data_IF_307889944604
#
_entry.id   IF_307889944604
#
_cell.length_a   1.000
_cell.length_b   1.000
_cell.length_c   1.000
_cell.angle_alpha   90.00
_cell.angle_beta   90.00
_cell.angle_gamma   90.00
#
_symmetry.space_group_name_H-M   'P 1'
#
loop_
_entity.id
_entity.type
_entity.pdbx_description
1 polymer ?
#
# COMPACT_ATOMS: atom_id res chain seq x y z
N UNK A 1 1.96 -4.26 6.85
CA UNK A 1 2.50 -4.14 8.19
C UNK A 1 2.36 -5.61 9.11
N UNK A 2 3.08 -5.87 9.64
CA UNK A 2 2.33 -6.65 10.87
C UNK A 2 1.94 -6.78 11.75
N UNK A 3 1.06 -7.32 12.44
CA UNK A 3 0.16 -7.36 13.31
C UNK A 3 0.19 -6.13 14.74
N UNK A 4 1.37 -6.79 15.04
CA UNK A 4 1.96 -5.80 16.53
C UNK A 4 1.97 -4.46 16.13
N UNK A 5 2.28 -3.52 14.92
CA UNK A 5 1.70 -2.77 14.63
C UNK A 5 0.80 -2.11 14.14
N UNK A 6 0.17 -3.00 13.18
CA UNK A 6 -1.01 -2.66 12.60
C UNK A 6 -2.27 -3.05 14.05
N UNK A 7 -2.50 -3.48 15.04
CA UNK A 7 -3.38 -3.43 16.15
C UNK A 7 -3.03 -2.31 17.12
N UNK A 8 -1.83 -1.90 17.18
CA UNK A 8 -1.12 -0.87 17.88
C UNK A 8 -2.13 0.53 17.38
N UNK A 9 -1.62 0.44 16.21
CA UNK A 9 -2.07 1.70 15.66
C UNK A 9 -4.09 1.67 15.42
N UNK A 10 -4.43 0.11 15.28
CA UNK A 10 -5.40 0.51 14.96
C UNK A 10 -6.48 1.09 16.35
N UNK A 11 -5.75 0.32 17.43
CA UNK A 11 -6.40 0.52 18.95
C UNK A 11 -6.40 1.99 19.46
N UNK A 12 -5.00 3.00 18.78
CA UNK A 12 -4.84 4.27 19.11
C UNK A 12 -5.93 5.21 18.16
N UNK A 13 -6.56 4.41 17.32
CA UNK A 13 -7.75 5.00 16.64
C UNK A 13 -8.59 4.81 16.74
N UNK A 14 -9.19 4.54 18.02
CA UNK A 14 -10.29 2.71 18.04
C UNK A 14 -11.04 2.46 17.14
N UNK A 15 -10.35 1.83 16.06
CA UNK A 15 -10.69 0.80 15.17
C UNK A 15 -10.22 -0.49 16.13
N UNK A 16 -11.80 -1.19 16.30
CA UNK A 16 -11.70 -2.36 16.96
C UNK A 16 -10.56 -3.85 15.86
N UNK A 17 -10.51 -4.55 16.27
CA UNK A 17 -9.55 -5.43 16.06
C UNK A 17 -10.68 -6.63 14.99
N UNK A 18 -11.83 -6.62 15.92
CA UNK A 18 -12.88 -7.48 15.61
C UNK A 18 -14.07 -6.51 16.03
N UNK A 19 -15.35 -6.48 15.17
CA UNK A 19 -17.22 -6.55 15.55
C UNK A 19 -17.48 -7.76 15.69
N UNK A 20 -17.91 -7.74 16.89
CA UNK A 20 -18.21 -9.16 16.81
C UNK A 20 -17.49 -10.56 16.54
N UNK A 21 -17.91 -11.53 15.64
CA UNK A 21 -16.97 -12.53 15.15
C UNK A 21 -16.22 -12.08 13.89
N UNK A 22 -16.76 -10.67 13.30
CA UNK A 22 -15.68 -10.64 11.70
C UNK A 22 -14.85 -9.47 12.35
N UNK A 23 -13.57 -9.55 11.52
CA UNK A 23 -12.31 -9.00 11.60
C UNK A 23 -12.09 -8.02 10.80
N UNK A 24 -11.80 -6.87 11.35
CA UNK A 24 -11.90 -5.95 10.94
C UNK A 24 -10.58 -5.18 10.63
N UNK A 25 -9.11 -5.46 11.45
CA UNK A 25 -8.20 -5.25 10.69
C UNK A 25 -7.38 -6.58 10.30
N UNK A 26 -7.10 -6.68 8.61
CA UNK A 26 -6.38 -7.37 8.03
C UNK A 26 -4.76 -6.83 7.58
N UNK A 27 -4.28 -8.14 8.44
CA UNK A 27 -2.64 -7.49 8.16
C UNK A 27 -1.61 -8.56 8.30
N UNK A 28 -0.60 -9.07 8.37
CA UNK A 28 0.63 -10.03 8.11
C UNK A 28 0.56 -10.53 9.63
N UNK A 29 0.40 -11.42 9.35
CA UNK A 29 0.56 -12.30 10.88
C UNK A 29 2.11 -12.68 11.26
N UNK A 30 2.46 -12.32 11.96
CA UNK A 30 4.30 -12.30 12.75
C UNK A 30 4.36 -13.06 13.84
N UNK A 31 4.25 -14.60 14.09
CA UNK A 31 4.02 -14.47 15.58
C UNK A 31 5.96 -14.73 16.11
N UNK A 32 5.92 -13.68 16.81
CA UNK A 32 7.81 -13.40 17.39
C UNK A 32 8.50 -14.51 17.85
N UNK A 33 7.39 -14.47 19.08
CA UNK A 33 7.81 -15.90 20.43
C UNK A 33 8.07 -16.76 19.92
N UNK A 34 7.18 -17.55 18.95
CA UNK A 34 7.39 -18.72 18.56
C UNK A 34 8.23 -19.21 17.11
N UNK A 35 8.91 -17.97 16.21
CA UNK A 35 9.92 -18.08 15.52
C UNK A 35 11.08 -17.80 16.41
N UNK A 36 11.17 -17.24 17.54
CA UNK A 36 12.37 -16.91 17.89
C UNK A 36 12.70 -17.90 18.92
N UNK A 37 11.45 -18.84 19.54
CA UNK A 37 11.76 -20.53 19.87
C UNK A 37 12.78 -21.54 19.12
N UNK A 38 12.55 -20.78 18.28
CA UNK A 38 12.68 -22.35 16.92
C UNK A 38 13.96 -21.46 16.19
N UNK A 39 14.80 -20.97 16.20
CA UNK A 39 15.70 -20.02 15.67
C UNK A 39 17.09 -20.16 16.32
N UNK A 40 18.13 -20.45 15.85
CA UNK A 40 19.42 -20.87 16.19
C UNK A 40 20.55 -19.82 16.04
N UNK A 41 21.51 -19.67 16.90
CA UNK A 41 22.77 -18.40 16.49
C UNK A 41 23.21 -18.58 15.31
N UNK A 42 22.93 -19.47 14.68
CA UNK A 42 23.44 -19.70 13.12
C UNK A 42 22.57 -19.58 12.33
N UNK A 43 21.34 -19.31 12.31
CA UNK A 43 20.47 -18.37 12.02
C UNK A 43 20.12 -16.59 11.64
N UNK A 44 20.93 -16.50 12.95
CA UNK A 44 21.17 -14.87 13.39
C UNK A 44 22.74 -14.65 12.15
N UNK A 45 23.48 -15.41 12.45
CA UNK A 45 24.47 -15.11 11.59
C UNK A 45 24.63 -15.47 10.46
N UNK A 46 23.85 -15.95 9.83
CA UNK A 46 23.65 -15.76 8.39
C UNK A 46 22.59 -14.73 7.97
N UNK A 47 22.26 -13.98 8.93
CA UNK A 47 21.54 -12.73 8.23
C UNK A 47 22.38 -11.73 8.65
N UNK A 48 23.41 -11.30 9.54
CA UNK A 48 24.11 -10.74 10.19
C UNK A 48 25.48 -10.73 8.47
N UNK A 49 25.56 -11.72 8.55
CA UNK A 49 27.14 -11.68 7.38
C UNK A 49 26.22 -11.09 5.51
N UNK A 50 24.79 -11.58 5.94
CA UNK A 50 24.14 -10.91 4.21
C UNK A 50 23.87 -9.32 4.73
N UNK A 51 23.53 -8.65 5.36
CA UNK A 51 23.49 -7.07 6.31
C UNK A 51 24.70 -6.77 6.17
N UNK A 52 26.33 -7.48 6.93
CA UNK A 52 27.28 -6.74 6.75
C UNK A 52 27.99 -6.54 5.03
N UNK A 53 27.58 -7.81 4.62
CA UNK A 53 27.91 -8.08 2.54
C UNK A 53 27.55 -6.54 2.22
N UNK A 54 26.02 -6.23 2.33
CA UNK A 54 25.42 -5.91 1.67
C UNK A 54 25.75 -4.10 2.00
N UNK A 55 26.31 -3.70 3.40
CA UNK A 55 26.37 -2.49 3.64
C UNK A 55 27.46 -2.23 3.09
N UNK A 56 28.64 -3.17 3.72
CA UNK A 56 30.44 -2.89 2.81
C UNK A 56 30.78 -2.72 1.40
N UNK A 57 29.68 -3.36 0.39
CA UNK A 57 29.86 -4.05 -1.02
C UNK A 57 29.19 -3.66 -1.72
N UNK A 58 27.49 -3.21 -1.59
CA UNK A 58 26.97 -3.43 -2.57
C UNK A 58 26.03 -1.76 -2.03
N UNK A 59 26.00 -1.04 -0.60
CA UNK A 59 25.40 -0.01 -0.76
C UNK A 59 26.26 1.44 -1.41
N UNK A 60 25.60 2.28 -1.86
CA UNK A 60 26.00 3.20 -2.24
C UNK A 60 25.30 4.38 -1.60
N UNK A 61 25.85 5.76 -1.57
CA UNK A 61 24.89 7.12 -1.32
C UNK A 61 24.21 7.27 -2.36
N UNK A 62 24.06 7.11 -3.19
CA UNK A 62 23.34 7.45 -4.10
C UNK A 62 22.50 6.42 -4.84
N UNK A 63 21.30 5.71 -4.40
CA UNK A 63 20.97 4.59 -4.55
C UNK A 63 19.78 5.21 -5.68
N UNK A 64 19.71 6.55 -6.35
CA UNK A 64 18.63 6.89 -7.32
C UNK A 64 19.76 5.84 -8.76
N UNK A 65 21.30 6.09 -8.72
CA UNK A 65 21.94 6.04 -9.65
C UNK A 65 21.25 4.45 -10.31
N UNK A 66 20.93 3.46 -9.66
CA UNK A 66 20.96 2.02 -9.96
C UNK A 66 21.82 1.11 -10.23
N UNK A 67 23.54 1.91 -9.88
CA UNK A 67 24.73 1.09 -9.78
C UNK A 67 24.42 -0.11 -9.92
N UNK A 68 24.25 -0.63 -8.23
CA UNK A 68 24.34 -1.65 -7.93
C UNK A 68 22.97 -2.77 -7.94
N UNK A 69 22.24 -1.75 -9.16
CA UNK A 69 20.48 -2.73 -8.92
C UNK A 69 20.52 -4.41 -9.20
N UNK A 70 21.99 -4.34 -10.30
CA UNK A 70 21.69 -5.96 -10.58
C UNK A 70 22.46 -6.43 -9.70
N UNK A 71 23.99 -6.46 -9.09
CA UNK A 71 24.47 -6.80 -8.39
C UNK A 71 23.62 -7.38 -7.08
N UNK A 72 22.69 -6.29 -6.26
CA UNK A 72 21.69 -6.14 -5.03
C UNK A 72 20.79 -7.65 -5.69
N UNK A 73 20.18 -7.26 -6.74
CA UNK A 73 19.20 -8.41 -7.55
C UNK A 73 19.71 -9.76 -7.56
N UNK A 74 20.87 -10.22 -7.68
CA UNK A 74 21.59 -11.45 -8.08
C UNK A 74 22.29 -11.81 -6.76
N UNK A 75 22.55 -11.00 -5.43
CA UNK A 75 22.97 -11.56 -4.22
C UNK A 75 21.68 -11.97 -3.64
N UNK A 76 20.70 -11.17 -4.15
CA UNK A 76 19.78 -11.49 -3.03
C UNK A 76 18.60 -12.69 -2.87
N UNK A 77 19.11 -12.94 -4.89
CA UNK A 77 18.26 -13.97 -5.39
C UNK A 77 19.02 -15.16 -4.97
N UNK A 78 20.40 -15.53 -4.84
CA UNK A 78 21.24 -16.45 -3.94
C UNK A 78 20.69 -16.61 -3.02
N UNK A 79 20.70 -15.80 -1.98
CA UNK A 79 20.63 -15.81 -0.90
C UNK A 79 19.29 -16.24 -0.39
N UNK A 80 18.15 -15.42 -1.26
CA UNK A 80 16.77 -16.12 -0.75
C UNK A 80 16.39 -17.54 -1.34
N UNK A 81 16.95 -17.81 -2.41
CA UNK A 81 16.60 -19.38 -3.03
C UNK A 81 17.54 -20.31 -2.69
N UNK A 82 18.79 -19.87 -2.63
CA UNK A 82 19.68 -21.40 -2.29
C UNK A 82 19.80 -21.29 -0.55
N UNK A 83 20.66 -19.78 -0.19
CA UNK A 83 21.14 -20.37 1.03
C UNK A 83 20.19 -20.14 2.23
N UNK A 84 18.99 -19.67 2.58
CA UNK A 84 17.80 -19.32 2.93
C UNK A 84 17.31 -20.58 3.09
N UNK A 85 17.28 -21.17 2.23
CA UNK A 85 15.65 -22.62 2.28
C UNK A 85 16.86 -23.89 3.13
N UNK A 86 18.26 -23.80 3.15
CA UNK A 86 18.72 -25.05 4.10
C UNK A 86 18.85 -24.29 5.47
N UNK A 87 18.72 -23.05 5.81
CA UNK A 87 18.62 -22.87 7.31
C UNK A 87 16.87 -23.05 8.17
N UNK A 88 17.09 -22.99 9.21
CA UNK A 88 16.39 -22.44 10.28
C UNK A 88 15.04 -21.80 9.96
N UNK A 89 15.82 -20.62 9.87
CA UNK A 89 14.73 -19.07 8.92
C UNK A 89 14.26 -19.86 7.59
N UNK A 90 14.59 -20.23 6.68
CA UNK A 90 14.45 -20.56 5.40
C UNK A 90 12.73 -20.98 5.60
N UNK A 91 12.92 -22.01 6.51
CA UNK A 91 11.25 -22.67 6.90
C UNK A 91 10.34 -21.46 7.71
N UNK A 92 10.89 -20.66 8.47
CA UNK A 92 9.86 -19.64 9.17
C UNK A 92 8.96 -18.84 8.07
N UNK A 93 10.22 -18.32 6.82
CA UNK A 93 10.25 -17.75 6.01
C UNK A 93 8.86 -17.75 4.97
N UNK A 94 8.66 -19.43 4.60
CA UNK A 94 7.99 -20.20 4.20
C UNK A 94 6.39 -19.86 4.66
N UNK A 95 6.58 -19.86 6.16
CA UNK A 95 5.26 -19.94 6.72
C UNK A 95 4.72 -18.17 6.76
N UNK A 96 5.50 -17.51 6.48
CA UNK A 96 4.69 -16.11 6.65
C UNK A 96 3.99 -15.33 5.36
N UNK A 97 2.46 -15.56 5.34
CA UNK A 97 1.54 -14.77 4.68
C UNK A 97 1.36 -13.70 4.87
N UNK A 98 2.47 -12.83 3.51
CA UNK A 98 2.53 -11.70 3.55
C UNK A 98 1.18 -11.35 2.90
N UNK A 99 0.30 -9.99 3.78
CA UNK A 99 -0.83 -9.53 3.10
C UNK A 99 -0.34 -8.13 2.24
N UNK A 100 -0.13 -8.61 1.10
CA UNK A 100 -0.12 -7.70 -0.18
C UNK A 100 -1.21 -7.80 -0.89
N UNK A 101 -1.45 -7.51 -2.40
CA UNK A 101 -2.27 -7.04 -3.36
C UNK A 101 -3.22 -7.81 -3.32
N UNK A 102 -2.93 -9.59 -3.32
CA UNK A 102 -4.31 -10.41 -3.71
C UNK A 102 -4.57 -10.40 -2.17
N UNK A 103 -4.06 -10.42 -1.24
CA UNK A 103 -4.62 -10.60 -0.14
C UNK A 103 -5.78 -9.77 0.25
N UNK A 104 -5.63 -8.33 0.12
CA UNK A 104 -6.16 -7.29 0.10
C UNK A 104 -7.25 -6.89 -0.54
N UNK A 105 -7.15 -8.18 -1.49
CA UNK A 105 -8.60 -8.30 -2.75
C UNK A 105 -8.98 -9.30 -1.68
N UNK A 106 -8.75 -10.51 -1.46
CA UNK A 106 -9.77 -11.09 -0.68
C UNK A 106 -10.34 -10.71 0.41
N UNK A 107 -9.56 -10.15 1.04
CA UNK A 107 -10.26 -8.95 2.66
C UNK A 107 -11.29 -8.56 1.94
N UNK A 108 -11.28 -7.66 0.85
CA UNK A 108 -12.43 -6.96 0.56
C UNK A 108 -13.75 -8.25 0.00
N UNK A 109 -13.04 -9.24 -0.78
CA UNK A 109 -14.31 -10.44 -1.02
C UNK A 109 -14.87 -10.81 0.70
N UNK A 110 -14.11 -11.34 1.42
CA UNK A 110 -14.83 -11.50 2.71
C UNK A 110 -15.47 -10.28 3.43
N UNK A 111 -15.19 -9.03 3.15
CA UNK A 111 -16.15 -7.99 3.67
C UNK A 111 -17.16 -7.35 2.83
N UNK A 112 -17.32 -8.01 1.76
CA UNK A 112 -18.37 -8.06 0.78
C UNK A 112 -19.84 -9.27 1.07
N UNK A 113 -19.50 -10.70 0.91
CA UNK A 113 -19.88 -11.38 1.66
C UNK A 113 -20.24 -11.39 3.03
N UNK A 114 -19.99 -11.41 4.17
CA UNK A 114 -20.39 -10.44 5.27
C UNK A 114 -21.24 -10.17 5.40
N UNK A 115 -21.24 -9.24 4.88
CA UNK A 115 -22.30 -7.60 4.58
C UNK A 115 -23.38 -8.11 3.08
N UNK A 116 -23.20 -9.04 2.40
CA UNK A 116 -23.87 -9.35 1.50
C UNK A 116 -24.21 -8.19 0.63
N UNK A 117 -22.81 -7.35 0.66
CA UNK A 117 -22.79 -6.00 -0.49
C UNK A 117 -21.80 -6.52 -1.78
N UNK A 118 -22.14 -5.62 -2.77
CA UNK A 118 -21.62 -5.67 -3.92
C UNK A 118 -20.37 -4.84 -4.24
N UNK A 119 -19.51 -4.60 -5.00
CA UNK A 119 -18.50 -4.01 -5.66
C UNK A 119 -18.76 -2.58 -5.51
N UNK A 120 -20.08 -2.41 -6.10
CA UNK A 120 -20.59 -0.98 -6.46
C UNK A 120 -21.15 -0.42 -5.30
N UNK A 121 -21.18 -0.81 -4.17
CA UNK A 121 -21.78 -0.51 -2.97
C UNK A 121 -20.84 0.04 -1.80
N UNK A 122 -19.37 -0.48 -2.03
CA UNK A 122 -17.83 0.09 -1.58
C UNK A 122 -17.25 0.95 -2.18
N UNK A 123 -16.10 1.41 -1.22
CA UNK A 123 -15.08 2.40 -1.62
C UNK A 123 -14.41 1.91 -0.57
N UNK A 124 -12.99 1.90 -1.49
CA UNK A 124 -11.75 1.95 -1.12
C UNK A 124 -10.30 2.99 -1.22
N UNK A 125 -9.24 2.58 -0.69
CA UNK A 125 -7.98 3.60 -0.22
C UNK A 125 -7.08 3.14 -0.28
N UNK A 126 -6.15 3.28 -1.33
CA UNK A 126 -4.87 2.87 -1.21
C UNK A 126 -4.06 4.41 -1.82
N UNK A 127 -2.54 3.82 -1.80
CA UNK A 127 -1.39 4.73 -1.98
C UNK A 127 -0.30 4.08 -2.85
N UNK A 128 -0.23 2.66 -3.11
CA UNK A 128 1.08 2.15 -3.15
C UNK A 128 0.45 0.78 -4.50
N UNK A 129 1.87 0.39 -4.61
CA UNK A 129 2.02 -1.24 -5.58
C UNK A 129 1.19 -2.27 -4.74
N UNK A 130 1.39 -2.08 -3.43
CA UNK A 130 0.63 -3.08 -2.53
C UNK A 130 -1.08 -3.08 -2.82
N UNK A 131 -1.98 -1.98 -3.04
CA UNK A 131 -3.43 -1.73 -2.96
C UNK A 131 -3.59 -2.10 -4.69
N UNK A 132 -2.73 -2.03 -5.61
CA UNK A 132 -3.53 -1.58 -7.37
C UNK A 132 -4.25 -2.61 -7.41
N UNK A 133 -4.06 -3.83 -6.82
CA UNK A 133 -5.25 -5.40 -7.16
C UNK A 133 -6.17 -4.79 -6.55
N UNK A 134 -6.52 -4.21 -5.01
CA UNK A 134 -7.36 -3.68 -4.81
C UNK A 134 -8.25 -3.07 -5.86
N UNK A 135 -7.72 -2.02 -5.47
CA UNK A 135 -8.07 -0.78 -6.60
C UNK A 135 -8.49 -0.94 -7.42
N UNK A 136 -7.79 -1.83 -8.53
CA UNK A 136 -8.58 -2.57 -9.87
C UNK A 136 -9.93 -2.97 -9.45
N UNK A 137 -10.02 -3.80 -8.97
CA UNK A 137 -11.01 -4.69 -8.47
C UNK A 137 -12.39 -4.15 -8.24
N UNK A 138 -11.95 -3.06 -7.45
CA UNK A 138 -13.87 -2.04 -7.12
C UNK A 138 -13.69 -1.45 -7.69
N UNK A 139 -12.38 -0.92 -8.48
CA UNK A 139 -12.90 -0.20 -10.04
C UNK A 139 -13.73 -0.67 -11.24
N UNK A 140 -13.24 -1.74 -11.45
CA UNK A 140 -13.94 -2.63 -12.51
C UNK A 140 -15.34 -3.12 -11.90
N UNK A 141 -15.69 -3.28 -10.65
CA UNK A 141 -16.73 -3.45 -10.16
C UNK A 141 -17.71 -2.28 -9.98
N UNK A 142 -17.34 -0.82 -10.09
CA UNK A 142 -18.28 -0.14 -10.19
C UNK A 142 -18.23 0.53 -8.90
N UNK A 143 -17.59 0.37 -8.04
CA UNK A 143 -17.54 1.00 -6.67
C UNK A 143 -15.82 2.38 -6.90
N UNK A 144 -16.27 2.90 -5.43
CA UNK A 144 -15.20 3.70 -5.53
C UNK A 144 -13.70 3.54 -5.22
N UNK A 145 -12.55 3.62 -5.83
CA UNK A 145 -11.63 3.30 -5.78
C UNK A 145 -10.58 4.99 -5.48
N UNK A 146 -10.44 5.24 -4.29
CA UNK A 146 -9.67 6.36 -4.20
C UNK A 146 -8.25 6.14 -3.99
N UNK A 147 -7.64 7.03 -4.62
CA UNK A 147 -5.98 6.82 -4.09
C UNK A 147 -5.53 7.96 -3.56
N UNK A 148 -4.78 7.68 -2.53
CA UNK A 148 -4.43 8.60 -1.50
C UNK A 148 -3.09 8.97 -1.61
N UNK A 149 -2.60 10.27 -2.15
CA UNK A 149 -1.29 10.72 -2.22
C UNK A 149 0.14 9.63 -2.87
N UNK A 150 -0.67 9.06 -3.63
CA UNK A 150 -0.70 7.87 -4.27
C UNK A 150 0.34 7.77 -5.55
N UNK A 151 1.14 6.61 -5.37
CA UNK A 151 2.25 6.35 -6.76
C UNK A 151 1.81 6.13 -7.88
N UNK A 152 2.57 6.42 -9.34
CA UNK A 152 1.71 5.76 -10.70
C UNK A 152 1.04 4.48 -10.60
N UNK A 153 1.59 3.30 -9.72
CA UNK A 153 0.84 2.28 -9.98
C UNK A 153 -0.26 1.71 -8.83
N UNK A 154 -0.61 3.05 -8.20
CA UNK A 154 -1.83 3.20 -7.36
C UNK A 154 -3.06 3.83 -8.77
N UNK A 155 -2.14 5.30 -9.01
CA UNK A 155 -2.91 6.05 -9.78
C UNK A 155 -3.71 5.47 -10.90
N UNK A 156 -3.05 4.78 -11.98
CA UNK A 156 -3.69 3.87 -12.95
C UNK A 156 -4.41 2.99 -12.61
N UNK A 157 -4.99 2.95 -11.52
CA UNK A 157 -6.25 1.63 -11.41
C UNK A 157 -7.21 2.29 -10.27
N UNK A 158 -7.34 4.05 -10.15
CA UNK A 158 -8.10 4.68 -9.44
C UNK A 158 -9.25 4.73 -9.91
N UNK A 159 -10.14 4.97 -9.51
CA UNK A 159 -11.42 5.97 -9.66
C UNK A 159 -11.00 7.59 -9.73
N UNK A 160 -10.32 7.71 -8.59
CA UNK A 160 -10.31 9.02 -8.12
C UNK A 160 -8.59 9.40 -7.47
N UNK A 161 -8.57 10.52 -7.01
CA UNK A 161 -7.43 10.64 -6.30
C UNK A 161 -7.18 11.68 -5.75
N UNK A 162 -6.66 11.71 -3.82
CA UNK A 162 -6.40 12.93 -3.64
C UNK A 162 -5.25 13.37 -3.17
N UNK A 163 -4.63 14.45 -3.61
CA UNK A 163 -3.34 15.04 -2.90
C UNK A 163 -3.01 16.09 -1.66
N UNK A 164 -2.95 15.15 -0.61
CA UNK A 164 -3.32 16.53 0.69
C UNK A 164 -2.17 16.20 1.47
N UNK A 165 -1.86 17.10 2.85
CA UNK A 165 -1.21 16.99 4.03
C UNK A 165 -2.47 16.54 4.94
N UNK A 166 -3.68 16.58 4.90
CA UNK A 166 -4.43 16.04 5.66
C UNK A 166 -6.00 15.42 5.20
N UNK A 167 -5.64 14.25 5.77
CA UNK A 167 -6.48 13.07 5.33
C UNK A 167 -7.93 12.98 5.79
N UNK A 168 -8.76 14.36 6.42
CA UNK A 168 -9.77 14.23 6.68
C UNK A 168 -10.11 15.39 5.50
N UNK A 169 -9.66 15.68 4.07
CA UNK A 169 -10.15 15.82 3.02
C UNK A 169 -10.68 14.58 2.20
N UNK A 170 -10.29 13.01 2.54
CA UNK A 170 -10.91 12.11 2.11
C UNK A 170 -12.52 12.14 2.11
N UNK A 171 -12.90 12.79 3.33
CA UNK A 171 -14.07 12.64 3.82
C UNK A 171 -15.38 13.09 2.87
N UNK A 172 -14.92 14.10 2.44
CA UNK A 172 -15.73 14.84 1.39
C UNK A 172 -15.84 14.02 0.19
N UNK A 173 -14.87 13.48 -0.41
CA UNK A 173 -15.12 12.41 -1.50
C UNK A 173 -16.59 11.28 -1.24
N UNK A 174 -16.03 10.41 0.08
CA UNK A 174 -17.13 9.66 0.98
C UNK A 174 -18.55 10.07 0.61
N UNK A 175 -18.56 10.94 1.14
CA UNK A 175 -19.88 12.02 1.12
C UNK A 175 -20.75 11.63 0.05
N UNK A 176 -19.80 12.59 -1.01
CA UNK A 176 -20.34 12.47 -2.30
C UNK A 176 -21.08 11.45 -2.98
N UNK A 177 -20.02 10.75 -2.72
CA UNK A 177 -20.34 8.90 -3.23
C UNK A 177 -21.38 8.15 -2.66
N UNK A 178 -21.31 8.21 -1.54
CA UNK A 178 -22.58 8.10 -0.75
C UNK A 178 -23.84 8.46 -1.08
N UNK A 179 -23.64 9.71 -1.05
CA UNK A 179 -25.21 10.61 -0.96
C UNK A 179 -25.64 10.99 -2.91
N UNK A 180 -24.80 10.76 -3.56
CA UNK A 180 -24.89 11.23 -4.87
C UNK A 180 -24.45 9.69 -5.73
N UNK A 181 -23.99 8.50 -5.39
CA UNK A 181 -23.15 7.85 -6.52
C UNK A 181 -21.99 8.16 -7.43
N UNK A 182 -21.65 7.34 -8.13
CA UNK A 182 -20.74 7.86 -9.04
C UNK A 182 -20.59 8.83 -9.67
N UNK A 183 -21.82 9.00 -10.31
CA UNK A 183 -22.14 10.59 -11.57
C UNK A 183 -22.11 12.14 -10.36
N UNK A 184 -22.33 12.13 -9.24
CA UNK A 184 -22.59 13.32 -8.92
C UNK A 184 -21.07 13.40 -8.13
N UNK A 185 -20.29 12.28 -7.54
CA UNK A 185 -19.08 12.45 -7.19
C UNK A 185 -18.21 12.84 -8.56
N UNK A 186 -18.18 11.78 -9.37
CA UNK A 186 -17.39 12.61 -10.65
C UNK A 186 -17.59 13.93 -11.19
N UNK A 187 -18.87 14.30 -11.19
CA UNK A 187 -18.67 15.80 -11.50
C UNK A 187 -18.32 16.91 -10.62
N UNK A 188 -18.67 16.70 -9.40
CA UNK A 188 -17.95 17.61 -8.35
C UNK A 188 -16.55 17.74 -8.06
N UNK A 189 -15.94 16.13 -8.43
CA UNK A 189 -14.54 16.61 -8.26
C UNK A 189 -13.73 16.75 -9.88
N UNK A 190 -14.80 17.03 -10.60
CA UNK A 190 -13.80 17.63 -12.22
C UNK A 190 -14.59 19.12 -11.81
N UNK A 191 -15.41 19.59 -11.34
CA UNK A 191 -15.76 20.45 -10.94
C UNK A 191 -14.75 21.76 -9.91
N UNK A 192 -13.86 20.91 -9.11
CA UNK A 192 -13.48 20.92 -7.78
C UNK A 192 -11.94 20.68 -8.30
N UNK A 193 -11.53 20.41 -9.79
CA UNK A 193 -10.23 20.12 -9.84
C UNK A 193 -9.69 21.26 -10.01
N UNK A 194 -8.93 21.76 -9.10
CA UNK A 194 -7.89 23.06 -8.00
C UNK A 194 -6.59 22.87 -8.62
N UNK A 195 -6.23 22.85 -10.11
CA UNK A 195 -5.06 23.19 -10.40
C UNK A 195 -4.50 24.91 -10.42
N UNK A 196 -5.28 26.10 -9.56
CA UNK A 196 -5.02 27.36 -9.39
C UNK A 196 -4.56 27.37 -8.06
N UNK A 197 -4.35 26.41 -7.37
CA UNK A 197 -3.66 26.53 -5.29
C UNK A 197 -2.22 26.02 -5.77
N UNK A 198 -1.58 26.90 -5.00
CA UNK A 198 -0.15 25.98 -4.67
C UNK A 198 0.07 25.21 -3.53
N UNK A 199 -0.62 25.31 -2.89
CA UNK A 199 -1.21 23.74 -1.77
C UNK A 199 -2.56 23.67 -1.77
N UNK A 200 -2.34 22.02 -1.53
CA UNK A 200 -4.11 20.92 -1.85
C UNK A 200 -5.14 22.03 -1.26
N UNK A 201 -6.29 21.34 -0.20
CA UNK A 201 -6.24 19.52 -0.97
C UNK A 201 -6.57 19.76 -2.88
N UNK A 202 -5.95 18.63 -3.64
CA UNK A 202 -6.10 18.53 -5.15
C UNK A 202 -7.18 17.10 -5.34
N UNK A 203 -8.22 17.39 -6.03
CA UNK A 203 -8.99 16.10 -6.24
C UNK A 203 -8.44 16.09 -7.91
N UNK A 204 -8.56 14.30 -7.99
CA UNK A 204 -8.35 14.14 -9.06
C UNK A 204 -9.30 12.98 -9.66
N UNK A 205 -10.38 13.22 -10.98
CA UNK A 205 -11.14 12.02 -11.59
C UNK A 205 -10.03 11.55 -12.21
N UNK A 206 -9.54 9.97 -12.44
CA UNK A 206 -8.87 9.38 -12.81
C UNK A 206 -9.33 8.46 -14.30
N UNK A 207 -10.68 8.29 -13.97
CA UNK A 207 -11.32 7.43 -15.48
C UNK A 207 -11.16 8.41 -16.86
N UNK A 208 -11.26 7.63 -17.61
CA UNK A 208 -10.63 8.33 -18.93
C UNK A 208 -9.94 9.27 -19.26
N UNK A 209 -8.63 9.34 -18.24
CA UNK A 209 -7.24 10.20 -18.46
C UNK A 209 -6.42 9.23 -19.05
N UNK A 210 -5.62 10.23 -20.03
CA UNK A 210 -5.00 9.55 -21.01
C UNK A 210 -3.21 9.19 -20.26
N UNK A 211 -2.65 8.96 -20.62
CA UNK A 211 -1.24 8.88 -20.19
C UNK A 211 -0.18 10.17 -19.32
N UNK A 212 -0.75 11.22 -20.88
CA UNK A 212 0.10 12.26 -20.21
C UNK A 212 -0.34 13.35 -19.51
N UNK A 213 -2.28 12.84 -19.24
CA UNK A 213 -2.53 13.29 -17.78
C UNK A 213 -2.73 12.80 -16.54
N UNK A 214 -2.03 11.69 -16.62
CA UNK A 214 -1.79 10.57 -15.87
C UNK A 214 -0.14 11.22 -14.78
N UNK A 215 0.37 11.57 -15.94
CA UNK A 215 2.10 12.30 -15.72
C UNK A 215 2.19 13.15 -14.54
N UNK A 216 0.91 14.37 -15.41
CA UNK A 216 0.73 15.59 -14.47
C UNK A 216 0.16 15.85 -13.51
N UNK A 217 -0.73 14.86 -13.16
CA UNK A 217 -1.06 14.28 -11.76
C UNK A 217 -0.22 13.55 -10.48
N UNK A 218 0.43 12.57 -11.20
CA UNK A 218 1.66 11.74 -10.75
C UNK A 218 2.64 13.07 -10.09
N UNK A 219 3.10 13.49 -10.43
CA UNK A 219 4.51 14.88 -10.11
C UNK A 219 3.05 15.57 -9.06
N UNK A 220 2.15 15.87 -9.10
CA UNK A 220 1.59 16.41 -7.60
C UNK A 220 1.44 15.72 -6.79
N UNK A 221 1.05 14.16 -7.01
CA UNK A 221 0.79 13.14 -6.02
C UNK A 221 2.22 13.65 -5.08
N UNK A 222 3.25 13.08 -5.92
CA UNK A 222 4.59 12.57 -5.72
C UNK A 222 5.10 14.10 -4.68
N UNK A 223 4.92 15.29 -5.44
CA UNK A 223 5.63 16.21 -4.29
C UNK A 223 4.61 16.01 -3.02
N UNK A 224 3.61 16.22 -2.93
CA UNK A 224 2.53 15.72 -1.67
C UNK A 224 3.01 14.84 -0.70
N UNK A 225 3.16 13.96 -1.02
CA UNK A 225 3.78 12.37 -1.04
C UNK A 225 5.17 12.68 -0.28
N UNK A 226 6.11 13.79 -0.90
CA UNK A 226 7.64 13.93 -0.16
C UNK A 226 7.56 14.46 1.19
N UNK A 227 6.43 16.21 1.32
CA UNK A 227 6.33 16.76 2.51
C UNK A 227 5.58 16.10 3.39
N UNK A 228 4.54 14.90 3.05
CA UNK A 228 3.93 14.09 4.05
C UNK A 228 4.62 13.38 5.02
N UNK A 229 5.72 12.31 3.90
CA UNK A 229 6.21 11.18 4.26
C UNK A 229 7.85 11.43 4.24
N UNK A 230 8.20 12.75 4.09
CA UNK A 230 10.23 12.95 3.98
C UNK A 230 11.06 12.03 3.12
N UNK A 231 12.28 11.63 3.51
CA UNK A 231 13.08 10.50 2.82
C UNK A 231 12.07 9.13 2.66
N UNK A 232 11.01 9.08 3.54
CA UNK A 232 10.19 7.34 2.84
C UNK A 232 9.12 7.73 1.86
N UNK A 233 9.38 9.36 1.33
CA UNK A 233 8.23 8.98 -0.12
C UNK A 233 8.83 8.67 -1.46
N UNK A 234 9.63 8.40 -1.29
CA UNK A 234 10.94 7.71 -2.10
C UNK A 234 10.55 6.09 -2.19
N UNK A 235 10.57 5.48 -1.18
CA UNK A 235 10.59 4.30 -1.08
C UNK A 235 9.12 3.72 -1.57
N UNK A 236 9.38 2.99 -2.48
CA UNK A 236 8.22 1.65 -2.69
C UNK A 236 7.46 2.52 -3.91
#
# INVERSE_FOLDING_TARGET
SYSQHAHSIAGRLGVPLKEGEDQMVFCTGLPLDDYHSRLGKEDFSLVEEVEEYILNNLYTEDLESGEKDSDIKEYLDSFFWNKLQGAGLGQIFGEVRVVGGRRKSRAVEMILQRNKAYLEDIAVVGDSITDFQMLKVVEAGGGLAVVFNGNIYALSYGTCALATTDMRNIKPVLDLWVNGGREKARQEIIRHQNHLFEEGPFYHWLVGKEVSQLEEIVKIHKKIRSIVRGRAAKLG
#
